data_IF_075478945222
#
_entry.id   IF_075478945222
#
_cell.length_a   1.000
_cell.length_b   1.000
_cell.length_c   1.000
_cell.angle_alpha   90.00
_cell.angle_beta   90.00
_cell.angle_gamma   90.00
#
_symmetry.space_group_name_H-M   'P 1'
#
loop_
_entity.id
_entity.type
_entity.pdbx_description
1 polymer ?
#
# COMPACT_ATOMS: atom_id res chain seq x y z
N UNK A 1 2.56 -9.90 -18.14
CA UNK A 1 1.11 -10.69 -18.23
C UNK A 1 0.56 -10.68 -17.21
N UNK A 2 -0.67 -10.72 -16.53
CA UNK A 2 -1.11 -10.53 -15.44
C UNK A 2 -1.56 -11.72 -14.97
N UNK A 3 -1.17 -12.88 -13.99
CA UNK A 3 -1.45 -14.03 -14.22
C UNK A 3 -2.64 -14.25 -13.73
N UNK A 4 -3.66 -15.30 -14.32
CA UNK A 4 -5.17 -14.94 -14.35
C UNK A 4 -5.67 -16.07 -12.78
N UNK A 5 -6.14 -15.25 -12.28
CA UNK A 5 -6.10 -15.45 -10.40
C UNK A 5 -5.61 -14.31 -9.59
N UNK A 6 -4.22 -13.55 -9.50
CA UNK A 6 -3.74 -12.98 -8.65
C UNK A 6 -4.74 -12.19 -8.43
N UNK A 7 -5.52 -11.47 -6.97
CA UNK A 7 -6.35 -10.61 -6.73
C UNK A 7 -5.93 -9.87 -5.52
N UNK A 8 -6.52 -8.94 -5.25
CA UNK A 8 -6.45 -8.39 -3.72
C UNK A 8 -7.96 -7.62 -3.28
N UNK A 9 -8.62 -7.36 -2.60
CA UNK A 9 -9.86 -6.97 -2.60
C UNK A 9 -9.76 -5.90 -0.95
N UNK A 10 -10.08 -5.14 -0.65
CA UNK A 10 -10.35 -4.36 1.07
C UNK A 10 -10.98 -5.66 1.79
N UNK A 11 -10.50 -5.53 3.08
CA UNK A 11 -10.86 -6.26 4.37
C UNK A 11 -11.66 -5.88 5.03
N UNK A 12 -12.04 -4.09 4.91
CA UNK A 12 -12.66 -2.93 5.39
C UNK A 12 -13.49 -2.29 4.74
N UNK A 13 -14.64 -2.00 4.87
CA UNK A 13 -15.75 -2.19 3.87
C UNK A 13 -15.88 -0.39 3.78
N UNK A 14 -15.15 0.29 5.01
CA UNK A 14 -14.73 1.44 4.63
C UNK A 14 -13.77 2.12 3.49
N UNK A 15 -13.15 1.08 3.16
CA UNK A 15 -12.29 1.55 1.90
C UNK A 15 -13.16 0.80 1.03
N UNK A 16 -13.77 1.73 -0.23
CA UNK A 16 -14.62 1.42 -1.47
C UNK A 16 -14.09 1.75 -2.78
N UNK A 17 -12.97 2.24 -3.34
CA UNK A 17 -11.84 2.48 -4.00
C UNK A 17 -12.98 3.75 -4.91
N UNK A 18 -13.89 4.29 -3.75
CA UNK A 18 -14.35 5.78 -4.36
C UNK A 18 -13.93 6.73 -3.26
N UNK A 19 -13.60 6.99 -2.36
CA UNK A 19 -13.30 8.04 -1.42
C UNK A 19 -12.23 7.66 -0.52
N UNK A 20 -11.17 8.31 0.09
CA UNK A 20 -10.53 7.84 0.95
C UNK A 20 -10.84 7.89 2.32
N UNK A 21 -11.37 7.06 3.01
CA UNK A 21 -11.83 7.65 4.83
C UNK A 21 -11.88 8.19 5.05
N UNK A 22 -12.58 9.14 6.45
CA UNK A 22 -12.58 10.07 7.02
C UNK A 22 -11.41 9.62 7.62
N UNK A 23 -10.35 10.73 8.27
CA UNK A 23 -9.19 10.32 8.98
C UNK A 23 -7.86 9.61 8.49
N UNK A 24 -8.26 9.11 7.66
CA UNK A 24 -7.00 8.15 6.37
C UNK A 24 -6.39 9.16 5.59
N UNK A 25 -6.10 10.25 5.84
CA UNK A 25 -5.23 11.66 5.48
C UNK A 25 -4.05 11.99 6.17
N UNK A 26 -2.86 12.33 6.01
CA UNK A 26 -2.13 12.69 6.55
C UNK A 26 -1.92 13.66 7.94
N UNK A 27 -1.16 13.55 8.81
CA UNK A 27 -1.31 14.63 10.04
C UNK A 27 -1.36 15.68 9.85
N UNK A 28 -0.73 16.05 8.91
CA UNK A 28 -0.54 17.97 8.84
C UNK A 28 -1.75 18.34 8.38
N UNK A 29 -2.83 17.63 8.03
CA UNK A 29 -4.23 17.82 7.91
C UNK A 29 -4.92 17.44 8.71
N UNK A 30 -4.51 16.86 9.83
CA UNK A 30 -5.64 16.54 11.11
C UNK A 30 -5.92 15.15 11.30
N UNK A 31 -5.19 13.85 10.37
CA UNK A 31 -5.72 12.72 10.28
C UNK A 31 -4.69 12.02 10.82
N UNK A 32 -4.97 10.38 10.50
CA UNK A 32 -3.71 9.67 11.33
C UNK A 32 -4.00 8.55 10.67
N UNK A 33 -3.63 8.71 9.25
CA UNK A 33 -3.54 7.36 7.90
C UNK A 33 -2.97 6.28 8.20
N UNK A 34 -3.60 5.37 8.11
CA UNK A 34 -2.62 3.89 8.10
C UNK A 34 -3.35 3.34 6.40
N UNK A 35 -2.61 2.57 6.11
CA UNK A 35 -2.87 1.71 5.09
C UNK A 35 -4.02 0.88 5.14
N UNK A 36 -4.64 0.67 3.42
CA UNK A 36 -6.06 -0.52 4.00
C UNK A 36 -5.67 -1.49 4.24
N UNK A 37 -6.08 -2.61 5.32
CA UNK A 37 -6.06 -3.76 5.41
C UNK A 37 -6.57 -4.43 4.08
N UNK A 38 -6.25 -5.71 3.20
CA UNK A 38 -6.26 -6.00 1.93
C UNK A 38 -6.29 -7.53 2.11
N UNK A 39 -7.28 -8.58 1.89
CA UNK A 39 -7.25 -9.97 1.42
C UNK A 39 -6.60 -9.75 0.18
N UNK A 40 -5.39 -10.69 0.12
CA UNK A 40 -4.78 -10.89 -1.19
C UNK A 40 -5.00 -12.21 -0.95
N UNK A 41 -5.77 -12.74 -2.78
CA UNK A 41 -5.72 -14.17 -3.07
C UNK A 41 -5.34 -14.42 -4.10
N UNK A 42 -4.91 -15.65 -4.63
CA UNK A 42 -4.04 -15.92 -5.91
C UNK A 42 -2.68 -16.01 -5.84
N UNK A 43 -2.22 -15.98 -5.05
CA UNK A 43 -0.43 -16.15 -4.42
C UNK A 43 0.28 -17.02 -5.79
N UNK A 44 1.03 -16.27 -6.75
CA UNK A 44 1.89 -17.31 -7.07
C UNK A 44 2.86 -18.63 -6.45
N UNK A 45 2.98 -19.62 -6.78
CA UNK A 45 4.25 -20.27 -6.36
C UNK A 45 5.20 -19.76 -6.67
N UNK A 46 5.95 -19.44 -4.92
CA UNK A 46 7.57 -19.49 -5.03
C UNK A 46 6.89 -17.71 -4.13
N UNK A 47 6.22 -17.11 -4.22
CA UNK A 47 5.99 -15.73 -3.05
C UNK A 47 6.44 -16.37 -1.98
N UNK A 48 7.44 -15.35 -1.14
CA UNK A 48 7.93 -15.09 -0.17
C UNK A 48 7.28 -13.68 0.46
N UNK A 49 7.16 -12.52 -0.35
CA UNK A 49 6.55 -11.05 0.26
C UNK A 49 5.61 -11.21 -0.71
N UNK A 50 4.71 -9.83 0.14
CA UNK A 50 3.58 -9.19 -0.82
C UNK A 50 4.16 -7.76 -0.79
N UNK A 51 4.70 -6.91 -1.78
CA UNK A 51 4.99 -5.46 -1.69
C UNK A 51 3.20 -4.33 -1.68
N UNK A 52 3.47 -3.68 -1.17
CA UNK A 52 2.36 -2.80 -1.28
C UNK A 52 2.90 -1.58 -1.55
N UNK A 53 2.96 -1.04 -2.89
CA UNK A 53 3.41 0.20 -3.33
C UNK A 53 2.36 1.24 -3.40
N UNK A 54 2.51 2.43 -3.08
CA UNK A 54 1.26 3.08 -2.44
C UNK A 54 1.87 4.51 -3.75
N UNK A 55 0.66 5.03 -4.10
CA UNK A 55 0.38 5.55 -5.64
C UNK A 55 -0.09 7.27 -5.50
N UNK A 56 0.24 8.10 -5.38
CA UNK A 56 -0.51 9.07 -6.26
C UNK A 56 -0.82 9.47 -7.69
N UNK A 57 -1.65 8.96 -8.39
CA UNK A 57 -2.03 8.57 -9.77
C UNK A 57 -1.90 10.20 -10.32
N UNK A 58 -2.50 11.47 -9.61
CA UNK A 58 -2.32 12.77 -10.01
C UNK A 58 -1.55 13.62 -9.88
N UNK A 59 -0.12 13.04 -9.01
CA UNK A 59 0.88 14.22 -8.45
C UNK A 59 1.90 12.88 -8.77
N UNK A 60 2.77 12.75 -9.99
CA UNK A 60 4.05 12.01 -10.56
C UNK A 60 4.68 12.11 -9.22
N UNK A 61 5.27 12.89 -8.53
CA UNK A 61 6.81 13.22 -7.66
C UNK A 61 6.11 11.75 -6.45
N UNK A 62 4.88 11.87 -6.11
CA UNK A 62 4.60 11.00 -5.12
C UNK A 62 3.72 9.23 -6.26
N UNK A 63 3.65 8.97 -7.33
CA UNK A 63 3.46 8.11 -8.22
C UNK A 63 4.26 7.00 -7.90
N UNK A 64 4.03 5.81 -8.19
CA UNK A 64 5.46 5.00 -8.43
C UNK A 64 5.65 4.39 -7.24
N UNK A 65 4.88 3.88 -5.88
CA UNK A 65 5.59 4.34 -4.65
C UNK A 65 6.46 5.32 -3.91
N UNK A 66 5.76 6.46 -4.51
CA UNK A 66 6.37 7.89 -3.93
C UNK A 66 5.43 8.06 -1.96
N UNK A 67 4.48 7.47 -2.08
CA UNK A 67 3.96 7.32 -0.52
C UNK A 67 4.54 6.19 0.22
N UNK A 68 5.38 5.21 -0.43
CA UNK A 68 6.51 4.27 0.26
C UNK A 68 5.78 2.93 -0.34
N UNK A 69 6.69 1.52 0.21
CA UNK A 69 6.82 0.83 0.02
C UNK A 69 7.02 -0.37 0.99
N UNK A 70 5.61 -0.81 1.38
CA UNK A 70 5.77 -1.80 2.36
C UNK A 70 5.64 -3.45 2.18
N UNK A 71 6.54 -4.30 2.32
CA UNK A 71 6.90 -5.67 2.42
C UNK A 71 6.15 -6.19 3.43
N UNK A 72 5.51 -7.12 3.07
CA UNK A 72 4.89 -8.49 3.95
C UNK A 72 5.26 -9.69 3.92
N UNK A 73 5.62 -9.89 4.96
CA UNK A 73 6.06 -11.42 4.59
C UNK A 73 4.79 -12.82 4.30
N UNK A 74 4.85 -13.37 3.71
CA UNK A 74 4.38 -14.47 3.49
C UNK A 74 4.61 -15.78 3.97
N UNK A 75 3.89 -17.04 4.02
CA UNK A 75 4.05 -18.14 4.78
C UNK A 75 4.32 -18.90 3.17
N UNK A 76 5.36 -20.13 3.29
CA UNK A 76 6.27 -20.66 1.78
C UNK A 76 4.85 -21.31 1.46
N UNK A 77 4.39 -21.34 0.26
CA UNK A 77 3.30 -22.31 -0.36
C UNK A 77 2.01 -21.50 0.05
N UNK A 78 1.65 -20.20 0.58
CA UNK A 78 0.43 -19.77 1.05
C UNK A 78 -0.31 -19.17 -0.13
N UNK A 79 -1.84 -19.48 -0.85
CA UNK A 79 -2.67 -19.09 -1.94
C UNK A 79 -2.93 -17.95 -1.62
N UNK A 80 -3.07 -17.41 -0.43
CA UNK A 80 -3.87 -15.89 0.03
C UNK A 80 -3.18 -15.68 1.11
N UNK A 81 -3.04 -14.31 1.50
CA UNK A 81 -2.40 -13.72 2.94
C UNK A 81 -3.91 -12.42 2.72
N UNK A 82 -3.80 -11.92 4.57
CA UNK A 82 -4.71 -10.81 5.15
C UNK A 82 -3.13 -9.89 5.21
N UNK A 83 -3.41 -9.11 4.76
CA UNK A 83 -2.93 -7.94 5.27
C UNK A 83 -3.48 -7.07 5.95
N UNK A 84 -2.57 -6.92 7.30
CA UNK A 84 -3.50 -5.71 8.20
C UNK A 84 -3.12 -4.46 8.10
N UNK A 85 -3.61 -3.70 8.32
CA UNK A 85 -3.73 -1.96 8.22
C UNK A 85 -2.54 -1.53 8.90
N UNK A 86 -1.23 -0.66 8.02
CA UNK A 86 -0.33 0.09 8.90
C UNK A 86 -0.46 1.15 9.23
N UNK A 87 -0.22 1.53 10.54
CA UNK A 87 -0.01 3.18 11.00
C UNK A 87 1.43 3.75 9.70
N UNK A 88 0.56 4.85 8.99
CA UNK A 88 1.67 5.91 8.52
C UNK A 88 2.08 6.74 9.09
N UNK A 89 2.93 7.18 8.77
CA UNK A 89 4.12 8.45 9.91
C UNK A 89 4.68 7.80 10.54
N UNK A 90 5.53 6.95 11.04
CA UNK A 90 5.77 6.29 11.91
C UNK A 90 6.97 5.04 11.39
N UNK A 91 7.97 4.68 12.19
CA UNK A 91 8.70 3.83 11.63
C UNK A 91 8.27 2.26 12.65
N UNK A 92 7.58 2.37 13.77
CA UNK A 92 6.84 1.53 14.42
C UNK A 92 6.06 0.34 13.67
N UNK A 93 6.52 -0.55 12.85
CA UNK A 93 5.96 -1.12 11.83
C UNK A 93 5.48 -2.83 12.88
N UNK A 94 4.34 -3.19 12.56
CA UNK A 94 3.59 -4.42 13.19
C UNK A 94 5.15 -5.76 12.78
N UNK A 95 4.52 -7.00 13.22
CA UNK A 95 6.23 -7.81 12.75
C UNK A 95 5.09 -8.25 11.38
N UNK A 96 6.33 -8.91 10.80
CA UNK A 96 6.37 -9.57 9.93
C UNK A 96 5.97 -8.35 8.37
N UNK A 97 6.51 -6.88 8.86
CA UNK A 97 6.06 -6.15 8.15
C UNK A 97 7.13 -5.08 7.76
N UNK A 98 7.90 -4.90 7.08
CA UNK A 98 9.41 -3.73 6.41
C UNK A 98 8.93 -2.98 5.44
N UNK A 99 9.12 -1.85 5.68
CA UNK A 99 9.62 -0.73 4.75
C UNK A 99 10.71 -1.11 3.66
N UNK A 100 10.38 -1.45 2.71
CA UNK A 100 11.03 -1.70 1.57
C UNK A 100 11.85 -0.40 0.57
N UNK A 101 10.77 0.17 0.79
CA UNK A 101 11.24 1.82 0.17
C UNK A 101 10.69 2.96 0.79
N UNK A 102 11.77 3.49 1.75
CA UNK A 102 10.97 5.13 1.58
C UNK A 102 10.28 5.97 0.96
N UNK A 103 9.07 6.96 1.38
CA UNK A 103 8.42 7.53 0.99
C UNK A 103 9.32 8.77 0.02
N UNK A 104 8.56 9.63 -0.28
CA UNK A 104 10.15 10.79 -1.35
C UNK A 104 9.15 12.08 -1.10
N UNK A 105 8.82 11.78 0.28
CA UNK A 105 8.37 12.84 1.02
C UNK A 105 9.80 13.80 1.56
N UNK A 106 9.80 15.40 2.13
CA UNK A 106 10.98 16.30 2.02
C UNK A 106 10.23 17.18 2.36
N UNK A 107 10.99 17.92 3.33
CA UNK A 107 10.76 19.30 3.85
C UNK A 107 10.07 19.42 5.29
N UNK A 108 8.81 19.95 5.17
CA UNK A 108 7.92 19.95 5.81
C UNK A 108 6.62 19.03 6.34
N UNK A 109 7.24 18.28 4.74
CA UNK A 109 6.06 16.89 4.50
C UNK A 109 6.77 15.66 5.37
N UNK A 110 8.08 15.77 5.65
CA UNK A 110 9.01 14.43 5.89
C UNK A 110 8.51 13.60 6.89
N UNK A 111 8.08 12.45 6.68
CA UNK A 111 7.72 11.55 7.35
C UNK A 111 8.09 10.25 7.34
N UNK A 112 7.95 9.44 8.41
CA UNK A 112 9.00 7.94 8.39
C UNK A 112 7.47 7.34 8.04
N UNK A 113 8.28 6.03 7.32
CA UNK A 113 7.38 4.90 6.90
C UNK A 113 6.11 5.32 5.76
N UNK A 114 4.66 4.97 5.73
CA UNK A 114 3.97 5.21 4.50
C UNK A 114 3.69 6.32 5.28
N UNK A 115 3.43 6.98 3.66
CA UNK A 115 2.75 8.46 4.01
C UNK A 115 1.26 8.28 3.56
N UNK A 116 0.54 8.65 4.35
CA UNK A 116 -1.15 9.10 4.08
C UNK A 116 -1.08 9.88 2.96
N UNK A 117 -2.58 9.92 1.99
CA UNK A 117 -2.76 11.02 1.57
C UNK A 117 -2.87 12.45 1.85
N UNK A 118 -2.01 13.41 1.17
CA UNK A 118 -2.43 14.76 1.82
C UNK A 118 -1.97 16.08 1.05
N UNK A 119 -2.95 15.39 -0.28
CA UNK A 119 -3.23 16.28 -1.48
C UNK A 119 -4.19 18.21 -0.26
N UNK A 120 -4.68 17.70 0.57
CA UNK A 120 -5.32 18.64 1.16
C UNK A 120 -7.01 18.80 0.30
N UNK A 121 -7.73 18.02 0.29
CA UNK A 121 -8.94 17.95 -0.49
C UNK A 121 -8.85 18.44 -1.90
N UNK A 122 -7.78 18.09 -2.60
CA UNK A 122 -7.76 18.67 -3.97
C UNK A 122 -8.26 17.83 -4.84
N UNK A 123 -8.34 16.26 -4.42
CA UNK A 123 -9.21 15.34 -5.24
C UNK A 123 -8.21 14.58 -6.46
N UNK A 124 -6.94 14.15 -5.46
CA UNK A 124 -5.91 13.19 -6.13
C UNK A 124 -6.45 11.73 -5.70
N UNK A 125 -5.99 10.89 -6.68
CA UNK A 125 -6.55 9.57 -7.35
C UNK A 125 -5.63 8.61 -6.46
N UNK A 126 -5.77 8.03 -5.44
CA UNK A 126 -4.94 7.32 -4.72
C UNK A 126 -4.83 5.57 -5.41
N UNK A 127 -3.77 5.01 -5.20
CA UNK A 127 -3.89 3.53 -5.60
C UNK A 127 -2.70 2.82 -4.48
N UNK A 128 -2.74 1.85 -5.31
CA UNK A 128 -1.89 0.77 -4.92
C UNK A 128 -1.70 -0.34 -5.57
N UNK A 129 -0.54 -0.52 -5.40
CA UNK A 129 0.22 -1.93 -6.41
C UNK A 129 0.32 -2.95 -5.47
N UNK A 130 -0.15 -3.54 -5.63
CA UNK A 130 -0.12 -5.56 -4.80
C UNK A 130 0.25 -6.14 -5.63
N UNK A 131 2.13 -6.53 -5.23
CA UNK A 131 2.98 -7.08 -6.23
C UNK A 131 3.62 -8.09 -5.25
N UNK A 132 3.32 -9.81 -6.02
CA UNK A 132 4.26 -10.74 -5.02
C UNK A 132 5.12 -10.66 -5.74
N UNK A 133 6.56 -10.73 -4.75
CA UNK A 133 7.76 -10.99 -4.98
C UNK A 133 8.03 -12.60 -4.70
N UNK A 134 9.10 -12.99 -5.13
CA UNK A 134 10.07 -14.46 -4.76
C UNK A 134 11.07 -13.76 -3.51
N UNK A 135 12.10 -14.69 -2.72
CA UNK A 135 12.82 -14.84 -2.28
C UNK A 135 14.55 -13.67 -2.94
N UNK A 136 14.49 -13.65 -4.11
CA UNK A 136 14.98 -12.64 -4.85
C UNK A 136 14.53 -11.68 -5.02
N UNK A 137 13.38 -11.05 -4.51
CA UNK A 137 12.86 -9.84 -4.58
C UNK A 137 12.38 -9.59 -6.42
N UNK A 138 12.56 -10.89 -7.18
CA UNK A 138 11.64 -10.58 -8.61
C UNK A 138 9.74 -10.88 -8.68
N UNK A 139 9.38 -9.79 -9.36
CA UNK A 139 8.14 -9.96 -9.48
C UNK A 139 7.09 -10.96 -10.33
N UNK A 140 6.66 -11.86 -9.58
CA UNK A 140 6.08 -13.09 -10.02
C UNK A 140 4.35 -12.56 -10.20
N UNK A 141 3.77 -11.71 -9.39
CA UNK A 141 2.60 -11.10 -9.98
C UNK A 141 2.35 -9.73 -9.53
N UNK A 142 1.08 -8.96 -9.87
CA UNK A 142 1.26 -7.14 -9.80
C UNK A 142 -0.74 -8.02 -10.31
N UNK A 143 -0.92 -6.81 -9.05
CA UNK A 143 -2.67 -6.46 -9.21
C UNK A 143 -2.22 -5.26 -8.56
N UNK A 144 -3.72 -4.13 -9.21
CA UNK A 144 -3.51 -2.61 -8.53
C UNK A 144 -5.15 -2.55 -8.23
N UNK A 145 -5.09 -2.11 -6.98
CA UNK A 145 -6.51 -1.55 -6.12
C UNK A 145 -6.53 0.12 -5.95
N UNK A 146 -7.54 0.57 -6.67
CA UNK A 146 -7.79 2.01 -6.28
C UNK A 146 -8.68 1.73 -4.78
N UNK A 147 -7.79 3.40 -4.47
CA UNK A 147 -8.10 3.78 -2.83
C UNK A 147 -8.92 4.63 -2.71
N UNK A 148 -9.11 5.73 -4.02
CA UNK A 148 -10.15 6.36 -3.96
C UNK A 148 -9.70 7.55 -3.95
N UNK A 149 -10.54 8.91 -3.67
CA UNK A 149 -9.96 10.33 -3.96
C UNK A 149 -10.23 11.45 -2.69
N UNK A 150 -8.78 11.74 -2.74
CA UNK A 150 -8.90 12.83 -1.14
C UNK A 150 -8.47 14.07 -2.19
#
# INVERSE_FOLDING_TARGET
MAQDGFNASFADPAWDGVTVPAGQHCPLQGGAGATPPLDVSGLPEGTSQINLSFNDETYEPMNNGGHGVLGFAVEAGATSASLPAVPGATEDLPEGVTLVTANKTSGGFLTPGYMPPCSGGAGNTYSVDVIAVDNAGAELATTRVTLGTY
#
